data_IF_263352611640
#
_entry.id   IF_263352611640
#
_cell.length_a   1.000
_cell.length_b   1.000
_cell.length_c   1.000
_cell.angle_alpha   90.00
_cell.angle_beta   90.00
_cell.angle_gamma   90.00
#
_symmetry.space_group_name_H-M   'P 1'
#
loop_
_entity.id
_entity.type
_entity.pdbx_description
1 polymer ?
#
# COMPACT_ATOMS: atom_id res chain seq x y z
N UNK A 1 21.28 -0.69 -18.83
CA UNK A 1 20.48 -1.77 -17.56
C UNK A 1 21.44 -2.49 -16.45
N UNK A 2 22.18 -3.51 -17.51
CA UNK A 2 23.11 -4.51 -16.08
C UNK A 2 24.02 -3.53 -15.43
N UNK A 3 24.80 -2.45 -15.77
CA UNK A 3 25.33 -1.85 -14.57
C UNK A 3 24.69 -1.53 -13.72
N UNK A 4 22.89 -0.96 -13.59
CA UNK A 4 22.32 -0.51 -12.71
C UNK A 4 21.99 -1.79 -11.93
N UNK A 5 21.56 -3.01 -12.40
CA UNK A 5 21.23 -3.93 -12.04
C UNK A 5 22.49 -4.70 -10.93
N UNK A 6 23.95 -4.69 -11.19
CA UNK A 6 24.79 -4.94 -10.56
C UNK A 6 25.06 -4.08 -9.37
N UNK A 7 24.59 -2.58 -9.59
CA UNK A 7 24.21 -1.97 -8.42
C UNK A 7 23.54 -2.40 -7.54
N UNK A 8 22.08 -2.31 -7.54
CA UNK A 8 21.23 -3.43 -7.04
C UNK A 8 21.85 -4.80 -6.16
N UNK A 9 22.33 -5.55 -7.06
CA UNK A 9 23.04 -7.00 -6.43
C UNK A 9 23.87 -6.48 -5.39
N UNK A 10 24.85 -5.82 -5.61
CA UNK A 10 25.90 -5.05 -4.63
C UNK A 10 25.18 -4.36 -3.57
N UNK A 11 24.05 -3.66 -3.52
CA UNK A 11 22.99 -3.06 -2.44
C UNK A 11 22.38 -4.81 -1.54
N UNK A 12 21.92 -5.28 -2.35
CA UNK A 12 21.57 -7.03 -1.69
C UNK A 12 22.39 -7.51 -0.65
N UNK A 13 23.20 -7.85 -1.25
CA UNK A 13 24.51 -8.28 -1.03
C UNK A 13 24.88 -7.73 0.40
N UNK A 14 24.81 -6.73 0.48
CA UNK A 14 25.39 -5.21 1.44
C UNK A 14 23.80 -5.86 2.50
N UNK A 15 23.22 -5.29 2.17
CA UNK A 15 22.09 -5.69 2.97
C UNK A 15 21.98 -7.09 3.82
N UNK A 16 21.81 -8.12 3.04
CA UNK A 16 22.31 -9.64 3.30
C UNK A 16 23.23 -9.49 4.78
N UNK A 17 24.51 -8.72 4.70
CA UNK A 17 25.48 -8.68 5.51
C UNK A 17 25.33 -7.72 6.91
N UNK A 18 24.06 -6.65 7.06
CA UNK A 18 24.16 -5.39 7.45
C UNK A 18 24.88 -4.79 7.23
N UNK A 19 25.24 -4.58 6.24
CA UNK A 19 26.49 -3.22 5.74
C UNK A 19 25.89 -2.53 4.76
N UNK A 20 24.60 -2.48 4.40
CA UNK A 20 23.83 -1.21 3.25
C UNK A 20 24.29 -0.45 3.29
N UNK A 21 24.32 0.51 3.88
CA UNK A 21 24.84 2.06 4.47
C UNK A 21 26.56 1.71 3.74
N UNK A 22 27.75 0.52 3.15
CA UNK A 22 28.24 0.76 2.62
C UNK A 22 28.23 0.65 0.99
N UNK A 23 27.06 0.03 0.67
CA UNK A 23 27.15 0.14 -0.71
C UNK A 23 27.04 1.11 -1.50
N UNK A 24 27.80 1.31 -2.83
CA UNK A 24 27.79 1.82 -4.00
C UNK A 24 26.37 2.60 -4.18
N UNK A 25 25.13 2.05 -4.54
CA UNK A 25 24.21 2.39 -4.42
C UNK A 25 23.56 3.32 -3.49
N UNK A 26 23.90 3.15 -2.36
CA UNK A 26 23.47 4.24 -0.84
C UNK A 26 23.89 5.30 -1.55
N UNK A 27 25.15 5.31 -1.58
CA UNK A 27 26.06 6.11 -1.76
C UNK A 27 25.25 7.18 -2.91
N UNK A 28 24.87 6.95 -3.91
CA UNK A 28 24.56 7.71 -4.86
C UNK A 28 23.08 7.77 -4.77
N UNK A 29 22.33 6.96 -3.79
CA UNK A 29 20.95 7.44 -4.35
C UNK A 29 20.68 7.05 -2.11
N UNK A 30 21.06 8.10 -1.29
CA UNK A 30 21.43 8.18 -0.02
C UNK A 30 19.59 7.65 0.69
N UNK A 31 18.32 8.16 -0.38
CA UNK A 31 17.08 7.64 0.26
C UNK A 31 16.25 6.04 -0.15
N UNK A 32 17.42 5.60 -0.97
CA UNK A 32 17.14 3.97 -1.36
C UNK A 32 16.89 3.03 -0.07
N UNK A 33 15.95 2.20 -0.10
CA UNK A 33 15.53 1.82 0.56
C UNK A 33 15.74 -0.36 0.25
N UNK A 34 15.17 -0.87 0.88
CA UNK A 34 15.85 -2.49 0.84
C UNK A 34 15.30 -3.04 -0.40
N UNK A 35 15.84 -3.86 -1.00
CA UNK A 35 15.29 -4.67 -1.98
C UNK A 35 15.27 -6.09 -1.74
N UNK A 36 13.49 -7.03 -1.78
CA UNK A 36 13.49 -8.28 -1.06
C UNK A 36 13.96 -9.25 -2.61
N UNK A 37 14.13 -8.90 -3.69
CA UNK A 37 14.22 -9.66 -4.95
C UNK A 37 15.90 -8.98 -5.67
N UNK A 38 16.53 -9.75 -6.46
CA UNK A 38 16.94 -9.50 -7.72
C UNK A 38 16.17 -8.41 -8.72
N UNK A 39 16.30 -7.32 -9.09
CA UNK A 39 15.78 -6.65 -10.25
C UNK A 39 16.51 -6.91 -11.85
N UNK A 40 15.87 -7.60 -12.76
CA UNK A 40 16.32 -7.98 -13.86
C UNK A 40 15.90 -6.98 -14.77
N UNK A 41 16.30 -5.44 -14.49
CA UNK A 41 16.29 -3.97 -15.23
C UNK A 41 16.52 -4.56 -16.89
N UNK A 42 17.16 -5.32 -17.23
CA UNK A 42 17.68 -5.19 -18.39
C UNK A 42 16.72 -6.19 -19.40
N UNK A 43 16.04 -7.06 -18.53
CA UNK A 43 14.89 -8.04 -19.24
C UNK A 43 13.66 -7.30 -19.17
N UNK A 44 13.17 -6.67 -17.99
CA UNK A 44 11.99 -5.60 -17.96
C UNK A 44 11.95 -4.24 -19.14
N UNK A 45 13.34 -4.07 -19.34
CA UNK A 45 13.59 -2.91 -20.49
C UNK A 45 13.27 -3.52 -21.78
N UNK A 46 13.90 -4.51 -22.06
CA UNK A 46 13.55 -5.27 -23.12
C UNK A 46 11.62 -5.78 -23.62
N UNK A 47 11.33 -6.25 -22.24
CA UNK A 47 9.81 -6.52 -22.30
C UNK A 47 9.15 -5.06 -22.86
N UNK A 48 9.33 -3.93 -21.84
CA UNK A 48 8.39 -2.67 -22.03
C UNK A 48 8.85 -2.21 -23.27
N UNK A 49 9.69 -2.16 -23.85
CA UNK A 49 10.45 -1.43 -25.35
C UNK A 49 9.41 -1.99 -26.37
N UNK A 50 9.63 -3.91 -26.10
CA UNK A 50 8.61 -4.49 -27.32
C UNK A 50 7.41 -3.97 -27.11
N UNK A 51 6.47 -3.68 -26.35
CA UNK A 51 5.23 -3.25 -26.15
C UNK A 51 5.28 -1.57 -26.69
N UNK A 52 6.24 -0.51 -26.18
CA UNK A 52 6.10 0.45 -26.00
C UNK A 52 7.18 1.40 -26.79
N UNK A 53 8.06 0.48 -27.54
CA UNK A 53 8.81 0.98 -28.41
C UNK A 53 9.95 2.46 -27.77
N UNK A 54 10.30 2.11 -26.99
CA UNK A 54 10.41 3.58 -25.54
C UNK A 54 12.28 3.34 -26.46
N UNK A 55 12.72 2.54 -26.97
CA UNK A 55 14.18 2.99 -27.34
C UNK A 55 13.72 3.36 -29.26
N UNK A 56 13.08 3.10 -29.42
CA UNK A 56 12.90 3.67 -31.31
C UNK A 56 12.57 4.95 -31.71
N UNK A 57 11.89 5.67 -30.60
CA UNK A 57 11.39 6.76 -30.52
C UNK A 57 12.93 7.79 -30.69
N UNK A 58 12.49 8.82 -31.39
CA UNK A 58 13.20 10.01 -32.52
C UNK A 58 13.60 11.00 -31.46
N UNK A 59 12.74 11.52 -31.42
CA UNK A 59 12.31 12.56 -30.41
C UNK A 59 12.12 12.90 -29.15
N UNK A 60 11.31 11.99 -28.22
CA UNK A 60 10.81 11.88 -27.08
C UNK A 60 11.38 10.62 -26.37
N UNK A 61 12.17 11.75 -25.27
CA UNK A 61 13.53 9.98 -24.80
C UNK A 61 12.75 9.26 -23.86
N UNK A 62 12.84 8.67 -23.09
CA UNK A 62 12.40 7.62 -22.00
C UNK A 62 11.82 8.85 -20.71
N UNK A 63 10.59 8.75 -20.66
CA UNK A 63 10.08 9.29 -19.58
C UNK A 63 9.52 8.72 -18.25
N UNK A 64 9.75 9.62 -17.24
CA UNK A 64 9.30 9.18 -15.72
C UNK A 64 8.38 7.84 -15.77
N UNK A 65 7.28 8.17 -16.73
CA UNK A 65 6.43 6.37 -16.52
C UNK A 65 6.66 5.17 -17.25
N UNK A 66 7.88 5.67 -18.34
CA UNK A 66 8.33 4.38 -18.95
C UNK A 66 9.64 3.61 -18.36
N UNK A 67 10.22 4.68 -16.94
CA UNK A 67 10.96 4.24 -16.45
C UNK A 67 10.21 3.89 -15.04
N UNK A 68 9.36 3.89 -14.29
CA UNK A 68 8.33 3.35 -13.64
C UNK A 68 7.82 1.45 -14.06
N UNK A 69 7.14 2.08 -15.30
CA UNK A 69 6.56 0.86 -16.15
C UNK A 69 7.88 -0.16 -15.79
N UNK A 70 9.15 0.34 -16.20
CA UNK A 70 10.33 -0.78 -16.82
C UNK A 70 10.71 -2.07 -14.88
N UNK A 71 10.42 -0.48 -13.83
CA UNK A 71 10.57 -0.96 -12.55
C UNK A 71 10.00 -1.64 -12.13
N UNK A 72 8.23 -1.86 -12.10
CA UNK A 72 7.35 -2.72 -12.23
C UNK A 72 7.44 -3.90 -12.72
N UNK A 73 7.91 -4.08 -14.02
CA UNK A 73 8.35 -5.04 -14.63
C UNK A 73 9.66 -5.72 -13.87
N UNK A 74 10.53 -4.82 -13.96
CA UNK A 74 11.45 -5.62 -13.18
C UNK A 74 11.24 -6.14 -11.55
N UNK A 75 10.53 -5.81 -10.94
CA UNK A 75 9.71 -6.18 -9.48
C UNK A 75 9.15 -7.62 -9.99
N UNK A 76 8.14 -7.67 -11.05
CA UNK A 76 7.55 -8.74 -11.35
C UNK A 76 8.03 -9.74 -11.86
N UNK A 77 9.01 -9.74 -12.44
CA UNK A 77 10.08 -10.83 -12.62
C UNK A 77 10.91 -10.72 -11.79
N UNK A 78 11.37 -10.02 -11.21
CA UNK A 78 12.40 -10.14 -10.25
C UNK A 78 11.65 -11.39 -9.13
N UNK A 79 10.29 -11.42 -8.51
CA UNK A 79 9.25 -11.94 -7.49
C UNK A 79 9.41 -13.35 -8.27
N UNK A 80 8.85 -13.46 -9.82
CA UNK A 80 8.45 -14.78 -10.45
C UNK A 80 9.62 -15.66 -10.64
N UNK A 81 10.84 -15.26 -10.81
CA UNK A 81 12.37 -15.61 -10.96
C UNK A 81 12.75 -16.26 -9.69
N UNK A 82 12.47 -15.75 -8.19
CA UNK A 82 12.97 -15.99 -7.03
C UNK A 82 11.95 -16.71 -6.25
N UNK A 83 10.61 -16.59 -7.03
CA UNK A 83 9.73 -18.08 -6.44
C UNK A 83 8.32 -17.80 -6.73
N UNK A 84 7.37 -18.19 -6.29
CA UNK A 84 6.21 -17.61 -6.66
C UNK A 84 5.88 -16.89 -5.68
N UNK A 85 4.69 -15.16 -6.48
CA UNK A 85 4.27 -14.67 -5.58
C UNK A 85 3.15 -15.40 -4.70
N UNK A 86 2.99 -14.97 -3.42
CA UNK A 86 1.84 -15.76 -2.66
C UNK A 86 1.10 -14.73 -1.61
N UNK A 87 1.30 -13.27 -1.67
CA UNK A 87 0.60 -12.52 -1.11
C UNK A 87 0.57 -11.33 -2.05
N UNK A 88 -0.87 -10.98 -2.71
CA UNK A 88 -0.36 -9.72 -2.97
C UNK A 88 -1.52 -8.99 -2.21
N UNK A 89 -1.23 -7.37 -1.47
CA UNK A 89 -1.59 -5.82 -1.12
C UNK A 89 -1.89 -5.06 -2.29
N UNK A 90 -2.92 -4.99 -2.04
CA UNK A 90 -3.16 -3.39 -2.43
C UNK A 90 -3.71 -2.24 -1.95
N UNK A 91 -3.09 -1.33 -2.53
CA UNK A 91 -4.00 -0.09 -2.35
C UNK A 91 -5.58 0.26 -2.00
N UNK A 92 -6.41 1.00 -1.32
CA UNK A 92 -7.86 1.17 -1.61
C UNK A 92 -7.95 2.04 -3.04
N UNK A 93 -7.62 3.48 -2.44
CA UNK A 93 -7.80 4.58 -3.49
C UNK A 93 -7.14 5.09 -4.20
N UNK A 94 -7.77 5.15 -5.64
CA UNK A 94 -6.53 5.03 -6.73
C UNK A 94 -5.65 4.07 -7.31
N UNK A 95 -5.86 3.14 -6.64
CA UNK A 95 -5.38 2.05 -7.12
C UNK A 95 -6.46 0.60 -7.58
N UNK A 96 -7.65 0.15 -6.78
CA UNK A 96 -8.56 -0.60 -7.14
C UNK A 96 -9.82 0.39 -7.51
N UNK A 97 -9.98 1.60 -6.98
CA UNK A 97 -11.47 2.36 -8.09
C UNK A 97 -10.58 3.87 -7.43
N UNK A 98 -11.56 4.64 -8.09
CA UNK A 98 -11.18 6.68 -8.19
C UNK A 98 -11.14 6.56 -6.93
N UNK A 99 -10.66 7.59 -6.72
CA UNK A 99 -10.43 8.27 -5.34
C UNK A 99 -11.89 8.53 -4.60
N UNK A 100 -12.45 8.17 -3.31
CA UNK A 100 -13.33 8.54 -2.67
C UNK A 100 -14.65 7.55 -3.16
N UNK A 101 -14.57 7.03 -4.45
CA UNK A 101 -15.29 6.07 -4.87
C UNK A 101 -15.44 4.67 -4.51
N UNK A 102 -16.35 3.97 -4.61
CA UNK A 102 -15.85 2.25 -4.54
C UNK A 102 -15.88 1.51 -5.87
N UNK A 103 -15.57 0.08 -5.14
CA UNK A 103 -15.24 -1.33 -6.01
C UNK A 103 -17.07 -1.50 -6.20
N UNK A 104 -17.19 -1.00 -7.68
CA UNK A 104 -18.48 -2.33 -8.48
C UNK A 104 -18.01 -2.86 -8.92
N UNK A 105 -19.35 -3.44 -9.09
CA UNK A 105 -19.38 -5.29 -9.52
C UNK A 105 -18.65 -5.39 -10.94
N UNK A 106 -18.64 -4.02 -11.66
CA UNK A 106 -18.44 -4.48 -12.89
C UNK A 106 -16.92 -4.19 -12.99
N UNK A 107 -16.26 -3.46 -12.27
CA UNK A 107 -14.87 -3.53 -12.30
C UNK A 107 -13.82 -4.45 -12.92
N UNK A 108 -12.87 -4.28 -14.03
CA UNK A 108 -12.09 -5.16 -14.56
C UNK A 108 -11.17 -5.72 -13.37
N UNK A 109 -10.79 -4.84 -12.83
CA UNK A 109 -9.97 -5.59 -11.15
C UNK A 109 -10.25 -6.65 -10.73
N UNK A 110 -11.68 -6.70 -10.59
CA UNK A 110 -12.61 -7.91 -10.18
C UNK A 110 -12.23 -9.20 -10.70
N UNK A 111 -12.13 -9.58 -11.80
CA UNK A 111 -12.16 -10.69 -12.42
C UNK A 111 -10.31 -10.87 -12.30
N UNK A 112 -9.63 -9.86 -12.07
CA UNK A 112 -7.63 -10.73 -11.98
C UNK A 112 -7.94 -10.89 -10.52
N UNK A 113 -8.27 -10.38 -9.40
CA UNK A 113 -8.64 -10.79 -8.06
C UNK A 113 -8.79 -12.16 -8.45
N UNK A 114 -10.53 -12.76 -8.33
CA UNK A 114 -10.66 -13.79 -8.82
C UNK A 114 -9.38 -14.57 -9.20
N UNK A 115 -8.80 -14.36 -10.06
CA UNK A 115 -8.07 -15.18 -10.90
C UNK A 115 -6.74 -15.27 -9.96
N UNK A 116 -6.72 -14.33 -9.35
CA UNK A 116 -5.29 -14.97 -7.66
C UNK A 116 -5.93 -16.23 -7.23
N UNK A 117 -7.14 -15.53 -6.45
CA UNK A 117 -7.60 -16.39 -5.72
C UNK A 117 -7.71 -17.76 -5.81
N UNK A 118 -8.21 -18.10 -7.27
CA UNK A 118 -8.11 -19.63 -8.39
C UNK A 118 -7.01 -20.17 -8.08
N UNK A 119 -5.53 -19.35 -8.23
CA UNK A 119 -4.50 -19.40 -7.57
C UNK A 119 -3.97 -19.86 -6.83
N UNK A 120 -4.57 -19.37 -5.81
CA UNK A 120 -4.25 -20.00 -4.52
C UNK A 120 -3.66 -18.53 -3.52
N UNK A 121 -3.35 -17.61 -4.43
CA UNK A 121 -2.48 -16.31 -3.76
C UNK A 121 -3.13 -15.79 -2.51
N UNK A 122 -2.66 -15.45 -1.62
CA UNK A 122 -3.76 -14.24 -0.87
C UNK A 122 -3.47 -12.81 -1.23
N UNK A 123 -4.79 -13.13 -0.87
CA UNK A 123 -4.93 -10.82 -0.80
C UNK A 123 -5.09 -10.76 0.26
N UNK A 124 -4.63 -8.76 0.16
CA UNK A 124 -4.95 -8.03 1.36
C UNK A 124 -5.27 -6.71 0.68
N UNK A 125 -6.39 -5.62 1.41
CA UNK A 125 -6.82 -4.72 0.83
C UNK A 125 -6.34 -4.09 1.74
N UNK A 126 -4.99 -3.12 1.92
CA UNK A 126 -4.68 -2.22 2.84
C UNK A 126 -4.70 -0.52 2.64
N UNK A 127 -5.83 -0.28 4.00
CA UNK A 127 -6.66 1.52 3.11
C UNK A 127 -6.30 1.95 4.23
N UNK A 128 -5.98 3.46 4.05
CA UNK A 128 -6.43 4.22 4.91
C UNK A 128 -7.45 4.81 5.48
N UNK A 129 -8.43 4.67 5.10
CA UNK A 129 -9.85 3.86 5.51
C UNK A 129 -9.61 3.30 7.40
N UNK A 130 -10.04 3.80 8.02
CA UNK A 130 -10.22 3.30 9.13
C UNK A 130 -11.20 3.55 9.49
N UNK A 131 -12.03 2.65 9.68
CA UNK A 131 -13.44 2.11 10.36
C UNK A 131 -13.56 1.22 11.11
N UNK A 132 -14.31 1.28 12.25
CA UNK A 132 -14.08 -0.19 13.37
C UNK A 132 -15.46 -1.14 13.30
N UNK A 133 -16.38 -0.45 12.54
CA UNK A 133 -17.43 -1.73 11.58
C UNK A 133 -17.08 -2.29 10.03
N UNK A 134 -17.37 -3.57 9.94
CA UNK A 134 -17.38 -3.96 8.91
C UNK A 134 -18.52 -3.31 7.69
N UNK A 135 -19.61 -2.55 7.88
CA UNK A 135 -20.40 -2.50 6.63
C UNK A 135 -20.04 -0.79 6.19
N UNK A 136 -18.98 -0.33 6.88
CA UNK A 136 -18.34 0.84 5.80
C UNK A 136 -17.54 0.42 4.86
N UNK A 137 -16.50 -0.81 5.21
CA UNK A 137 -15.27 -1.49 4.31
C UNK A 137 -16.55 -2.09 3.19
N UNK A 138 -17.84 -2.88 3.47
CA UNK A 138 -18.63 -3.53 2.53
C UNK A 138 -19.02 -2.11 1.68
N UNK A 139 -19.47 -1.42 2.37
CA UNK A 139 -20.09 -0.03 1.01
C UNK A 139 -18.89 0.26 -0.34
N UNK A 140 -17.61 0.24 0.57
CA UNK A 140 -16.40 0.87 -0.42
C UNK A 140 -16.25 -0.64 -1.06
N UNK A 141 -16.08 -1.72 -0.91
CA UNK A 141 -15.70 -2.79 -1.27
C UNK A 141 -16.74 -3.97 -1.77
N UNK A 142 -18.15 -3.80 -1.72
CA UNK A 142 -19.05 -4.82 -2.00
C UNK A 142 -19.23 -5.62 -3.23
N UNK A 143 -18.46 -4.62 -4.59
CA UNK A 143 -18.22 -5.57 -5.83
C UNK A 143 -17.43 -6.47 -5.78
N UNK A 144 -16.18 -5.92 -4.97
CA UNK A 144 -14.89 -7.74 -5.08
C UNK A 144 -16.03 -8.63 -3.81
N UNK A 145 -16.49 -8.31 -2.59
CA UNK A 145 -16.96 -9.36 -1.79
C UNK A 145 -18.01 -9.63 -2.36
N UNK A 146 -18.94 -8.84 -3.33
CA UNK A 146 -20.27 -10.07 -3.62
C UNK A 146 -19.41 -10.90 -4.69
N UNK A 147 -18.94 -10.38 -5.54
CA UNK A 147 -18.04 -11.40 -6.55
C UNK A 147 -17.76 -12.40 -5.61
N UNK A 148 -16.92 -12.52 -4.84
CA UNK A 148 -15.41 -13.40 -3.92
C UNK A 148 -17.21 -14.66 -3.35
N UNK A 149 -18.02 -13.84 -2.86
CA UNK A 149 -18.70 -14.97 -2.47
C UNK A 149 -19.99 -15.49 -3.56
N UNK A 150 -20.52 -14.67 -4.92
CA UNK A 150 -20.57 -15.68 -5.58
C UNK A 150 -20.65 -16.58 -6.69
N UNK A 151 -19.12 -16.41 -6.75
CA UNK A 151 -18.04 -17.21 -7.48
C UNK A 151 -18.55 -18.54 -6.78
N UNK A 152 -18.76 -19.38 -7.70
CA UNK A 152 -18.99 -20.99 -7.59
C UNK A 152 -17.65 -22.16 -7.28
N UNK A 153 -17.05 -21.28 -7.92
CA UNK A 153 -15.73 -22.64 -8.06
C UNK A 153 -14.69 -22.17 -7.52
N UNK A 154 -14.76 -21.15 -6.56
CA UNK A 154 -13.88 -20.57 -5.10
C UNK A 154 -14.08 -21.63 -4.62
N UNK A 155 -13.13 -22.46 -3.50
CA UNK A 155 -13.59 -23.48 -2.21
C UNK A 155 -13.23 -22.13 -1.23
N UNK A 156 -13.63 -22.43 0.35
CA UNK A 156 -14.06 -21.37 1.12
C UNK A 156 -12.39 -21.06 1.29
N UNK A 157 -11.32 -22.07 1.52
CA UNK A 157 -9.77 -21.88 1.52
C UNK A 157 -9.43 -20.55 0.73
N UNK A 158 -10.21 -20.44 -0.43
CA UNK A 158 -9.58 -19.20 -1.58
C UNK A 158 -10.48 -18.22 -1.18
N UNK A 159 -12.20 -17.94 -1.12
CA UNK A 159 -12.66 -16.94 -0.49
C UNK A 159 -11.74 -16.19 0.82
N UNK A 160 -12.36 -17.65 1.74
CA UNK A 160 -11.05 -16.79 3.29
C UNK A 160 -9.80 -16.44 2.84
N UNK A 161 -9.16 -16.50 1.83
CA UNK A 161 -7.85 -15.62 1.39
C UNK A 161 -7.68 -14.51 1.21
N UNK A 162 -9.13 -13.99 1.54
CA UNK A 162 -9.36 -12.27 0.94
C UNK A 162 -9.66 -11.47 2.63
N UNK A 163 -8.33 -10.70 2.85
CA UNK A 163 -8.46 -9.78 4.28
C UNK A 163 -8.69 -8.15 3.68
N UNK A 164 -9.57 -7.81 4.21
CA UNK A 164 -9.24 -6.08 4.21
C UNK A 164 -8.52 -5.36 5.76
N UNK A 165 -7.37 -4.78 5.82
CA UNK A 165 -6.43 -3.91 6.84
C UNK A 165 -6.68 -2.46 6.64
N UNK A 166 -7.52 -1.92 7.51
CA UNK A 166 -8.11 -0.60 7.58
C UNK A 166 -7.03 0.30 8.43
N UNK A 167 -7.64 1.55 7.72
CA UNK A 167 -6.80 2.68 9.33
C UNK A 167 -5.57 2.35 9.26
N UNK A 168 -4.62 1.91 7.95
CA UNK A 168 -3.37 1.66 7.71
C UNK A 168 -3.03 0.10 8.39
N UNK A 169 -2.91 0.06 9.73
CA UNK A 169 -2.56 -1.29 9.88
C UNK A 169 -3.17 -1.07 11.86
N UNK A 170 -4.56 -0.73 11.52
CA UNK A 170 -5.39 -0.89 12.53
C UNK A 170 -6.29 -1.64 13.23
N UNK A 171 -6.96 -1.96 11.76
CA UNK A 171 -8.58 -2.79 12.17
C UNK A 171 -8.19 -3.94 10.77
N UNK A 172 -7.89 -5.53 11.53
CA UNK A 172 -7.92 -6.40 10.39
C UNK A 172 -9.64 -6.83 9.90
N UNK A 173 -10.11 -7.11 8.94
CA UNK A 173 -11.06 -7.79 8.88
C UNK A 173 -11.07 -9.12 7.65
N UNK A 174 -11.48 -10.32 8.16
CA UNK A 174 -11.60 -11.34 6.91
C UNK A 174 -12.65 -11.47 6.21
N UNK A 175 -12.72 -12.16 4.95
CA UNK A 175 -14.27 -12.42 4.51
C UNK A 175 -14.51 -13.70 5.14
N UNK A 176 -16.23 -13.48 5.21
CA UNK A 176 -17.08 -14.31 6.06
C UNK A 176 -18.17 -14.36 5.22
N UNK A 177 -18.77 -15.11 4.50
CA UNK A 177 -19.77 -15.40 3.80
C UNK A 177 -21.40 -15.56 4.57
N UNK A 178 -20.90 -15.91 5.98
CA UNK A 178 -21.72 -15.96 6.79
C UNK A 178 -22.26 -14.04 7.22
N UNK A 179 -21.19 -13.33 7.12
CA UNK A 179 -21.32 -12.59 7.70
C UNK A 179 -22.66 -11.39 6.81
N UNK A 180 -23.56 -9.98 7.05
CA UNK A 180 -24.29 -9.71 5.99
C UNK A 180 -23.45 -8.77 5.36
N UNK A 181 -22.53 -8.36 6.02
CA UNK A 181 -21.21 -7.82 5.58
C UNK A 181 -20.39 -8.40 4.72
N UNK A 182 -20.30 -9.37 4.52
CA UNK A 182 -19.01 -10.52 3.62
C UNK A 182 -18.07 -10.19 4.61
N UNK A 183 -17.82 -9.64 5.73
CA UNK A 183 -16.35 -9.37 6.66
C UNK A 183 -16.95 -9.60 8.22
N UNK A 184 -15.75 -10.33 8.81
CA UNK A 184 -15.45 -10.46 10.41
C UNK A 184 -14.79 -9.82 10.69
N UNK A 185 -14.69 -8.71 11.76
CA UNK A 185 -13.24 -8.27 12.72
C UNK A 185 -12.82 -9.60 12.94
N UNK A 186 -11.47 -9.41 13.06
CA UNK A 186 -10.31 -10.47 13.69
C UNK A 186 -9.47 -10.29 14.92
N UNK A 187 -9.38 -10.41 15.90
CA UNK A 187 -9.03 -10.33 17.16
C UNK A 187 -7.49 -9.83 16.81
N UNK A 188 -7.36 -8.55 17.64
CA UNK A 188 -5.87 -7.84 17.28
C UNK A 188 -4.79 -9.05 17.57
N UNK A 189 -4.84 -9.39 18.86
CA UNK A 189 -3.64 -10.76 19.35
C UNK A 189 -3.62 -11.44 18.20
N UNK A 190 -4.82 -12.23 16.88
CA UNK A 190 -3.73 -12.97 16.03
C UNK A 190 -3.11 -12.68 14.99
N UNK A 191 -3.30 -11.07 15.24
CA UNK A 191 -2.49 -10.68 13.67
C UNK A 191 -1.07 -9.57 14.08
N UNK A 192 -1.42 -8.89 15.73
CA UNK A 192 -0.37 -8.01 15.92
C UNK A 192 1.34 -8.41 15.89
N UNK A 193 1.84 -7.78 15.03
CA UNK A 193 3.37 -8.16 15.55
C UNK A 193 3.89 -7.83 16.40
N UNK A 194 5.30 -8.42 16.50
CA UNK A 194 5.76 -8.39 18.22
C UNK A 194 6.10 -6.76 18.30
N UNK A 195 6.67 -6.27 17.37
CA UNK A 195 7.02 -4.52 17.87
C UNK A 195 5.86 -3.75 17.75
N UNK A 196 4.51 -3.73 17.46
CA UNK A 196 3.30 -3.01 17.49
C UNK A 196 2.96 -3.76 19.30
N UNK A 197 2.73 -4.81 19.85
CA UNK A 197 2.65 -5.40 20.91
C UNK A 197 3.60 -3.91 21.95
N UNK A 198 4.57 -3.75 21.58
CA UNK A 198 5.59 -2.69 22.75
C UNK A 198 4.93 -1.31 22.72
N UNK A 199 4.39 -0.95 21.40
CA UNK A 199 3.38 0.47 21.60
C UNK A 199 2.83 0.23 22.60
N UNK A 200 3.44 1.61 23.74
CA UNK A 200 2.32 2.01 24.58
C UNK A 200 1.25 3.04 24.53
N UNK A 201 0.28 2.50 25.68
CA UNK A 201 -0.46 3.78 25.03
C UNK A 201 -0.26 4.89 25.55
N UNK A 202 0.60 5.49 26.66
CA UNK A 202 0.85 6.40 26.96
C UNK A 202 1.69 6.98 25.62
N UNK A 203 2.15 6.34 25.24
CA UNK A 203 2.60 7.20 23.51
C UNK A 203 2.25 7.31 22.82
N UNK A 204 1.28 6.65 22.40
CA UNK A 204 -0.22 6.73 21.50
C UNK A 204 -0.93 7.80 21.90
N UNK A 205 -1.26 7.96 23.74
CA UNK A 205 -1.95 9.56 23.82
C UNK A 205 -1.08 10.54 23.67
N UNK A 206 0.50 10.60 23.80
CA UNK A 206 0.70 11.85 23.78
C UNK A 206 1.31 12.02 22.22
N UNK A 207 1.05 11.26 21.19
CA UNK A 207 1.45 11.38 19.90
C UNK A 207 0.04 12.33 19.31
N UNK A 208 -1.02 11.42 19.95
CA UNK A 208 -2.46 12.03 19.34
C UNK A 208 -2.82 13.19 19.94
N UNK A 209 -2.34 13.34 20.94
CA UNK A 209 -2.39 14.69 22.15
C UNK A 209 -1.81 15.89 21.14
N UNK A 210 -0.67 16.06 20.50
CA UNK A 210 0.42 16.82 19.76
C UNK A 210 -0.47 16.76 18.82
N UNK A 211 -0.77 15.74 17.64
CA UNK A 211 -1.69 15.81 16.50
C UNK A 211 -2.43 16.31 16.50
N UNK A 212 -3.57 16.73 17.36
CA UNK A 212 -4.77 16.99 17.78
C UNK A 212 -4.58 19.03 17.84
N UNK A 213 -3.34 19.07 18.79
CA UNK A 213 -2.99 20.49 19.27
C UNK A 213 -2.47 21.17 17.56
N UNK A 214 -1.76 20.76 17.06
CA UNK A 214 -1.27 20.85 15.46
C UNK A 214 -2.29 20.99 14.61
N UNK A 215 -3.53 19.96 14.67
CA UNK A 215 -4.84 20.26 14.25
C UNK A 215 -5.52 21.49 14.10
N UNK A 216 -5.78 21.46 15.64
CA UNK A 216 -6.78 22.76 16.16
C UNK A 216 -5.94 24.09 15.51
N UNK A 217 -4.74 24.30 15.62
CA UNK A 217 -3.88 25.48 15.40
C UNK A 217 -3.91 26.12 13.90
N UNK A 218 -3.68 24.61 13.00
CA UNK A 218 -4.15 24.80 11.73
C UNK A 218 -5.60 25.04 11.09
N UNK A 219 -6.54 24.44 11.59
CA UNK A 219 -8.05 24.86 11.80
C UNK A 219 -8.55 26.44 12.33
N UNK A 220 -7.71 26.94 12.96
CA UNK A 220 -7.63 28.41 13.64
C UNK A 220 -7.18 29.33 12.46
N UNK A 221 -5.61 28.86 12.18
CA UNK A 221 -5.17 30.13 11.31
C UNK A 221 -5.75 29.91 10.02
N UNK A 222 -5.83 28.67 9.50
CA UNK A 222 -6.87 28.81 7.72
C UNK A 222 -8.13 29.00 7.60
N UNK A 223 -8.50 29.72 9.11
CA UNK A 223 -10.13 28.99 8.86
C UNK A 223 -10.56 28.13 8.73
N UNK A 224 -10.69 26.80 8.88
CA UNK A 224 -10.89 25.73 7.78
C UNK A 224 -12.36 25.29 8.55
N UNK A 225 -13.51 25.52 7.77
CA UNK A 225 -15.25 24.89 8.14
C UNK A 225 -14.36 23.14 8.53
N UNK A 226 -14.25 22.88 8.85
CA UNK A 226 -13.88 21.45 10.26
C UNK A 226 -14.45 21.18 11.11
N UNK A 227 -14.58 20.15 12.04
CA UNK A 227 -14.60 19.48 13.12
C UNK A 227 -13.21 18.22 13.24
N UNK A 228 -12.46 18.37 14.15
CA UNK A 228 -11.89 17.33 15.15
C UNK A 228 -12.29 15.81 15.21
N UNK A 229 -11.62 15.00 14.95
CA UNK A 229 -12.22 13.59 14.96
C UNK A 229 -11.34 12.90 15.63
N UNK A 230 -11.33 12.44 16.89
CA UNK A 230 -10.48 11.78 17.76
C UNK A 230 -11.05 9.77 17.51
N UNK A 231 -10.42 9.25 17.51
CA UNK A 231 -9.85 7.47 17.37
C UNK A 231 -9.21 7.01 18.39
N UNK A 232 -9.26 5.51 18.85
CA UNK A 232 -8.33 5.52 19.88
C UNK A 232 -6.98 5.39 19.26
N UNK A 233 -6.70 5.14 17.79
CA UNK A 233 -5.06 5.21 17.19
C UNK A 233 -5.54 6.02 16.02
N UNK A 234 -6.26 7.03 16.06
CA UNK A 234 -5.90 8.33 14.58
C UNK A 234 -6.55 9.43 15.64
N UNK A 235 -6.00 10.50 15.19
CA UNK A 235 -6.62 11.62 15.26
C UNK A 235 -6.83 12.76 13.62
N UNK A 236 -7.47 13.38 13.42
CA UNK A 236 -8.07 14.21 12.06
C UNK A 236 -8.89 15.18 12.19
N UNK A 237 -9.32 16.18 11.28
CA UNK A 237 -9.97 17.00 11.08
C UNK A 237 -11.17 16.33 9.93
N UNK A 238 -12.47 16.25 9.90
CA UNK A 238 -13.09 16.41 9.05
C UNK A 238 -14.20 17.50 8.76
N UNK A 239 -14.63 17.70 7.00
CA UNK A 239 -15.40 18.55 6.79
C UNK A 239 -16.93 18.77 7.41
N UNK A 240 -16.93 20.28 7.92
CA UNK A 240 -18.57 19.97 8.72
C UNK A 240 -19.63 20.23 7.11
N UNK A 241 -20.91 20.05 7.26
CA UNK A 241 -21.65 19.11 6.58
C UNK A 241 -21.79 19.82 5.82
N UNK A 242 -21.63 19.45 4.21
CA UNK A 242 -21.89 20.55 2.66
C UNK A 242 -20.51 21.14 2.93
N UNK A 243 -19.59 21.56 3.29
CA UNK A 243 -18.23 21.74 2.95
C UNK A 243 -17.11 21.29 2.81
N UNK A 244 -16.18 21.79 2.14
CA UNK A 244 -14.92 21.43 1.29
C UNK A 244 -14.04 22.06 2.01
N UNK A 245 -12.83 21.41 2.27
CA UNK A 245 -11.32 22.50 1.93
C UNK A 245 -10.59 22.43 0.86
N UNK A 246 -9.94 23.46 0.27
CA UNK A 246 -9.27 23.51 -0.69
C UNK A 246 -7.93 22.52 -0.15
N UNK A 247 -7.15 21.47 -1.64
CA UNK A 247 -6.38 21.16 -1.30
C UNK A 247 -5.01 21.35 -0.74
N UNK A 248 -4.90 22.57 -0.90
CA UNK A 248 -3.99 23.53 -0.86
C UNK A 248 -3.95 23.25 0.73
N UNK A 249 -4.75 23.69 1.47
CA UNK A 249 -5.20 24.02 2.66
C UNK A 249 -4.76 22.61 3.28
N UNK A 250 -5.41 21.29 2.97
CA UNK A 250 -5.13 19.96 3.61
C UNK A 250 -4.12 19.37 3.30
N UNK A 251 -2.75 19.90 2.45
CA UNK A 251 -1.90 19.82 2.10
C UNK A 251 -0.50 20.42 3.36
N UNK A 252 -0.84 21.69 3.28
CA UNK A 252 -0.47 22.64 4.83
C UNK A 252 -0.84 22.13 5.61
N UNK A 253 -1.63 22.00 5.97
CA UNK A 253 -2.52 21.12 7.24
C UNK A 253 -1.68 19.39 7.84
N UNK A 254 -1.85 18.98 6.45
CA UNK A 254 -0.52 17.60 6.85
C UNK A 254 0.42 17.98 7.23
N UNK A 255 1.37 18.52 6.27
CA UNK A 255 2.81 18.78 6.62
C UNK A 255 2.90 19.64 8.12
N UNK A 256 2.37 20.44 8.40
CA UNK A 256 2.71 20.90 9.87
C UNK A 256 2.36 19.85 10.95
N UNK A 257 1.22 19.23 10.82
CA UNK A 257 1.03 18.12 11.51
C UNK A 257 2.21 17.28 11.78
N UNK A 258 2.81 16.47 10.51
CA UNK A 258 3.62 15.79 10.83
C UNK A 258 4.40 16.75 10.87
N UNK A 259 5.19 17.28 10.65
CA UNK A 259 6.65 18.06 11.06
C UNK A 259 6.08 18.29 12.50
N UNK A 260 5.07 18.88 13.09
CA UNK A 260 4.96 19.11 14.34
C UNK A 260 5.48 17.77 15.35
N UNK A 261 4.52 16.60 14.51
CA UNK A 261 4.68 14.99 15.71
C UNK A 261 6.20 14.35 15.49
N UNK A 262 6.97 14.17 14.21
CA UNK A 262 8.26 13.88 13.95
C UNK A 262 9.45 14.72 14.97
N UNK A 263 9.03 15.96 14.65
CA UNK A 263 9.84 16.99 15.88
C UNK A 263 10.06 16.52 17.18
N UNK A 264 8.89 16.00 17.61
CA UNK A 264 8.45 15.71 19.02
C UNK A 264 9.14 14.21 19.95
N UNK A 265 9.12 14.25 20.80
CA UNK A 265 10.26 12.70 21.73
C UNK A 265 9.34 11.94 21.71
N UNK A 266 7.59 11.42 21.06
CA UNK A 266 7.38 10.81 20.81
C UNK A 266 7.10 10.10 19.50
N UNK A 267 7.18 11.33 18.53
CA UNK A 267 7.15 10.85 17.16
C UNK A 267 8.45 9.71 16.56
N UNK A 268 9.37 9.88 17.44
CA UNK A 268 10.81 9.09 17.58
C UNK A 268 10.31 8.03 17.56
N UNK A 269 9.59 7.70 18.73
CA UNK A 269 9.31 6.55 19.49
C UNK A 269 8.37 5.61 18.58
N UNK A 270 7.10 5.98 18.33
CA UNK A 270 5.81 5.89 17.56
C UNK A 270 6.26 5.93 16.21
N UNK A 271 5.63 4.63 15.38
CA UNK A 271 5.44 5.26 14.04
C UNK A 271 4.34 5.95 13.72
N UNK A 272 3.98 6.89 12.72
CA UNK A 272 2.64 7.31 12.33
C UNK A 272 2.83 7.68 10.71
N UNK A 273 1.68 8.23 10.85
CA UNK A 273 1.46 8.48 9.02
C UNK A 273 0.14 9.56 9.05
N UNK A 274 1.04 10.62 8.33
CA UNK A 274 -0.68 11.89 8.43
C UNK A 274 -0.06 11.74 7.02
N UNK A 275 -2.01 11.88 6.34
CA UNK A 275 -2.21 11.66 5.05
C UNK A 275 -3.38 12.90 5.16
N UNK A 276 -3.34 13.73 3.33
CA UNK A 276 -4.34 14.03 3.34
C UNK A 276 -5.44 12.77 2.47
N UNK A 277 -6.80 13.07 2.97
CA UNK A 277 -8.27 12.37 2.20
C UNK A 277 -8.50 12.67 1.55
N UNK A 278 -8.22 13.82 0.31
CA UNK A 278 -9.01 14.58 -0.50
C UNK A 278 -9.78 15.68 0.14
N UNK A 279 -10.49 15.39 1.16
CA UNK A 279 -11.45 16.07 2.07
C UNK A 279 -10.97 16.46 3.48
N UNK A 280 -10.31 15.48 3.45
CA UNK A 280 -10.08 15.33 5.43
C UNK A 280 -8.84 15.43 5.44
N UNK A 281 -8.09 15.48 6.95
CA UNK A 281 -6.69 14.90 7.08
C UNK A 281 -6.67 14.11 8.29
N UNK A 282 -5.59 12.94 8.39
CA UNK A 282 -5.53 11.95 9.99
C UNK A 282 -4.66 11.90 9.36
N UNK A 283 -3.99 11.49 10.90
CA UNK A 283 -2.90 11.42 11.74
C UNK A 283 -3.01 9.89 12.47
N UNK A 284 -2.71 9.02 11.51
CA UNK A 284 -2.71 7.61 12.03
C UNK A 284 -1.54 7.25 13.10
N UNK A 285 -2.18 6.59 14.11
CA UNK A 285 -0.67 5.79 14.63
C UNK A 285 -0.15 3.98 13.36
N UNK A 286 1.35 3.65 13.44
CA UNK A 286 1.49 3.03 12.22
C UNK A 286 1.52 3.74 10.79
N UNK A 287 2.02 2.69 9.61
CA UNK A 287 1.37 3.18 8.49
C UNK A 287 1.57 2.06 7.65
N UNK A 288 1.63 1.53 6.29
CA UNK A 288 0.83 0.88 5.68
C UNK A 288 1.67 -0.15 5.10
N UNK A 289 3.14 -0.02 5.90
CA UNK A 289 4.16 -1.04 5.69
C UNK A 289 3.66 -1.73 7.14
N UNK A 290 3.03 -1.19 8.04
CA UNK A 290 2.86 -2.15 9.36
C UNK A 290 1.69 -3.05 9.00
N UNK A 291 0.67 -2.10 7.92
CA UNK A 291 -0.39 -2.81 7.54
C UNK A 291 -0.18 -4.09 6.90
N UNK A 292 0.90 -3.60 5.66
CA UNK A 292 1.59 -5.09 4.66
C UNK A 292 2.12 -6.38 5.80
N UNK A 293 2.89 -5.77 6.79
CA UNK A 293 3.66 -6.58 7.50
C UNK A 293 2.72 -7.74 8.18
N UNK A 294 1.47 -7.02 8.78
CA UNK A 294 0.23 -7.70 9.52
C UNK A 294 -0.15 -8.92 8.70
N UNK A 295 -0.75 -8.17 7.47
CA UNK A 295 -1.04 -9.12 6.29
C UNK A 295 0.06 -10.40 6.00
N UNK A 296 1.17 -10.22 5.86
CA UNK A 296 1.74 -11.27 5.92
C UNK A 296 2.71 -12.16 7.45
N UNK A 297 2.06 -11.57 8.22
CA UNK A 297 1.95 -12.38 9.48
C UNK A 297 0.95 -13.16 9.57
N UNK A 298 -0.57 -12.17 9.31
CA UNK A 298 -2.03 -13.13 8.95
C UNK A 298 -1.58 -14.29 8.39
N UNK A 299 -1.20 -14.64 7.27
CA UNK A 299 -1.56 -15.58 6.50
C UNK A 299 -0.47 -16.78 6.92
N UNK A 300 0.28 -16.76 8.23
CA UNK A 300 1.49 -17.36 8.47
C UNK A 300 2.73 -17.43 7.98
N UNK A 301 3.16 -16.19 7.93
CA UNK A 301 4.50 -15.16 7.91
C UNK A 301 4.77 -15.49 6.28
N UNK A 302 4.02 -15.02 5.42
CA UNK A 302 4.92 -15.00 3.90
C UNK A 302 6.18 -14.23 4.24
N UNK A 303 7.04 -14.73 3.13
CA UNK A 303 8.01 -13.85 2.65
C UNK A 303 7.76 -12.58 2.40
N UNK A 304 8.59 -11.29 2.66
CA UNK A 304 8.75 -10.29 1.80
C UNK A 304 9.07 -9.86 0.33
N UNK A 305 10.28 -11.33 0.11
CA UNK A 305 10.64 -11.67 -1.24
C UNK A 305 9.03 -12.84 -2.06
N UNK A 306 8.03 -12.61 -1.84
CA UNK A 306 7.35 -13.36 -2.20
C UNK A 306 5.62 -12.39 -1.70
N UNK A 307 5.83 -11.81 -1.14
CA UNK A 307 4.93 -10.14 -1.27
C UNK A 307 5.15 -9.27 -2.17
N UNK A 308 3.91 -9.26 -3.02
CA UNK A 308 3.39 -7.94 -4.11
C UNK A 308 2.38 -7.07 -3.36
N UNK A 309 3.20 -5.71 -2.98
CA UNK A 309 2.13 -4.63 -3.07
C UNK A 309 1.95 -3.50 -3.92
N UNK A 310 1.10 -3.18 -4.93
CA UNK A 310 0.53 -2.30 -5.47
C UNK A 310 0.17 -1.30 -4.90
N UNK A 311 0.23 0.14 -5.32
CA UNK A 311 -0.32 1.16 -4.67
C UNK A 311 -0.31 2.37 -6.04
N UNK A 312 -0.64 3.92 -5.13
CA UNK A 312 -0.09 4.79 -5.66
C UNK A 312 0.78 5.30 -5.12
N UNK A 313 2.00 5.99 -5.52
CA UNK A 313 2.80 7.30 -5.02
C UNK A 313 2.61 8.14 -5.60
N UNK A 314 2.05 8.59 -6.44
CA UNK A 314 1.83 9.99 -6.74
C UNK A 314 0.97 11.11 -6.00
N UNK A 315 -0.21 10.65 -4.68
CA UNK A 315 -0.77 11.22 -4.18
C UNK A 315 -0.39 11.53 -2.59
N UNK A 316 -0.41 12.54 -2.22
CA UNK A 316 -0.10 13.23 -1.32
C UNK A 316 1.67 14.02 -0.72
N UNK A 317 1.73 14.76 -0.64
CA UNK A 317 2.95 15.06 0.32
C UNK A 317 2.67 14.16 1.26
N UNK A 318 3.14 13.18 2.27
CA UNK A 318 3.33 12.75 3.14
C UNK A 318 3.24 11.23 3.42
N UNK A 319 2.69 10.70 1.61
CA UNK A 319 3.17 9.46 1.09
C UNK A 319 3.08 8.21 2.18
N UNK A 320 1.62 8.09 2.01
CA UNK A 320 1.48 6.45 3.01
C UNK A 320 1.96 5.58 2.53
N UNK A 321 1.47 5.35 0.86
CA UNK A 321 1.63 4.09 0.26
C UNK A 321 3.52 4.17 -0.21
N UNK A 322 4.28 5.14 -0.25
CA UNK A 322 5.68 4.92 -0.48
C UNK A 322 6.29 4.10 0.98
N UNK A 323 5.68 4.00 2.30
CA UNK A 323 5.94 3.52 3.30
C UNK A 323 5.58 1.95 3.18
N UNK A 324 4.98 1.30 2.29
CA UNK A 324 4.82 -0.34 1.93
C UNK A 324 5.85 -1.30 1.24
N UNK A 325 6.88 0.13 0.68
CA UNK A 325 8.15 -0.45 0.00
C UNK A 325 9.17 -1.01 0.93
N UNK A 326 8.90 -0.52 2.27
CA UNK A 326 9.70 -1.16 3.40
C UNK A 326 9.40 -2.45 3.89
N UNK A 327 7.94 -2.71 3.52
CA UNK A 327 7.48 -4.34 3.82
C UNK A 327 7.46 -5.34 2.60
N UNK A 328 7.54 -4.89 1.44
CA UNK A 328 8.01 -6.00 0.22
C UNK A 328 8.32 -4.78 -0.78
N UNK A 329 8.11 -5.73 -2.04
CA UNK A 329 8.40 -5.36 -2.85
C UNK A 329 6.62 -4.57 -3.75
N UNK A 330 6.79 -3.40 -4.14
CA UNK A 330 5.76 -2.72 -4.25
C UNK A 330 5.71 -2.21 -5.91
N UNK A 331 4.67 -2.34 -6.65
CA UNK A 331 4.73 -1.58 -8.35
C UNK A 331 3.67 -0.51 -7.89
N UNK A 332 4.16 0.40 -8.57
CA UNK A 332 3.67 1.86 -8.48
C UNK A 332 2.81 2.28 -9.84
N UNK A 333 1.48 2.27 -9.81
CA UNK A 333 0.18 2.52 -10.11
C UNK A 333 -0.03 4.13 -10.04
N UNK A 334 -0.82 4.85 -11.19
CA UNK A 334 -1.40 5.94 -10.91
C UNK A 334 -2.82 5.61 -10.96
N UNK A 335 -3.56 4.77 -11.12
CA UNK A 335 -4.84 5.01 -11.64
C UNK A 335 -5.70 3.21 -11.50
N UNK A 336 -6.70 2.85 -11.65
CA UNK A 336 -6.97 1.06 -11.67
C UNK A 336 -7.06 0.64 -13.26
N UNK A 337 -6.77 1.49 -14.13
CA UNK A 337 -5.99 0.96 -15.83
C UNK A 337 -5.04 0.51 -15.35
N UNK A 338 -4.09 0.72 -15.20
CA UNK A 338 -2.50 0.48 -14.64
C UNK A 338 -2.53 -0.48 -13.63
N UNK A 339 -3.39 -0.77 -12.75
CA UNK A 339 -3.70 -2.24 -11.64
C UNK A 339 -3.99 -3.39 -12.54
N UNK A 340 -4.76 -3.14 -13.47
CA UNK A 340 -5.09 -3.82 -14.04
C UNK A 340 -4.22 -4.74 -15.53
N UNK A 341 -3.39 -3.57 -16.12
CA UNK A 341 -2.86 -4.07 -16.70
C UNK A 341 -1.37 -4.28 -16.38
N UNK A 342 -1.24 -4.42 -14.95
CA UNK A 342 0.01 -4.98 -14.31
C UNK A 342 -0.24 -6.33 -13.73
N UNK A 343 -1.41 -6.71 -12.95
CA UNK A 343 -2.14 -7.72 -12.86
C UNK A 343 -2.03 -9.03 -14.47
N UNK A 344 -2.63 -8.16 -15.65
CA UNK A 344 -2.42 -9.02 -16.44
C UNK A 344 -0.83 -9.19 -17.20
N UNK A 345 0.17 -8.55 -16.96
CA UNK A 345 1.52 -8.96 -17.23
C UNK A 345 2.32 -9.69 -16.16
N UNK A 346 1.21 -9.73 -15.16
CA UNK A 346 2.04 -10.61 -13.87
C UNK A 346 1.23 -12.48 -14.32
N UNK A 347 0.29 -12.26 -14.73
CA UNK A 347 -0.55 -13.73 -15.89
C UNK A 347 0.44 -14.21 -16.41
N UNK A 348 0.66 -13.24 -17.85
CA UNK A 348 1.39 -13.42 -18.97
C UNK A 348 3.07 -13.84 -18.53
N UNK A 349 3.48 -13.43 -17.73
CA UNK A 349 4.67 -13.55 -17.46
C UNK A 349 5.55 -14.64 -16.32
N UNK A 350 4.00 -15.30 -15.70
CA UNK A 350 3.99 -16.87 -15.05
C UNK A 350 3.77 -17.64 -15.96
N UNK A 351 2.56 -17.07 -16.73
CA UNK A 351 2.40 -18.59 -17.81
C UNK A 351 3.79 -18.41 -18.80
N UNK A 352 4.92 -17.85 -18.80
CA UNK A 352 5.68 -17.62 -19.71
C UNK A 352 7.07 -18.20 -19.08
N UNK A 353 6.74 -18.45 -18.31
CA UNK A 353 7.92 -18.95 -16.72
C UNK A 353 7.97 -20.81 -16.77
N UNK A 354 6.35 -20.97 -17.08
CA UNK A 354 5.99 -22.10 -16.72
C UNK A 354 5.78 -22.95 -18.27
N UNK A 355 6.19 -22.26 -19.21
CA UNK A 355 5.76 -23.01 -20.11
C UNK A 355 7.59 -23.18 -20.65
N UNK A 356 8.84 -22.65 -20.46
CA UNK A 356 9.85 -22.84 -20.37
C UNK A 356 10.68 -24.09 -19.39
#
# INVERSE_FOLDING_TARGET
MHDVESLIDDHISHQKSGTSHRSKLKLLVPSIGNFFTPLPLADAFRYQDMKRFISSRRFVPPSFNDIRNILNTAQLLGLIRDGNVELVTFDGDVTLYDDGASLTVDNPVISRIIRLLHQGKRIGIVTAAGYTEAPRYYERLHGLLDNVNNTLDLTEDQKNSLIVMGGESNFLFKFDSSSPDLLSPVERSEWLLDEMKLWKEEDITELLDIAETALRDCMTNLNLPATIVRKPRAVGISPLDGKRMQREQLEETVLVAQQTVELSSVGHRLPFCAFNGGNDVFIDIGDKSWGVLACQRYFGGIARSKTLHIGDQFLSAGSNDFKARLACTTSWVSNPGETVQLLDELDALENDVISK
#
